data_IF_324232694505
#
_entry.id   IF_324232694505
#
_cell.length_a   1.000
_cell.length_b   1.000
_cell.length_c   1.000
_cell.angle_alpha   90.00
_cell.angle_beta   90.00
_cell.angle_gamma   90.00
#
_symmetry.space_group_name_H-M   'P 1'
#
loop_
_entity.id
_entity.type
_entity.pdbx_description
1 polymer ?
#
# COMPACT_ATOMS: atom_id res chain seq x y z
N UNK A 1 0.31 15.91 15.90
CA UNK A 1 -1.16 15.68 15.34
C UNK A 1 -1.61 14.43 14.66
N UNK A 2 -2.23 13.82 15.66
CA UNK A 2 -2.72 12.36 14.91
C UNK A 2 -3.07 12.29 13.42
N UNK A 3 -2.69 11.24 12.77
CA UNK A 3 -3.38 11.60 11.75
C UNK A 3 -4.91 10.23 11.31
N UNK A 4 -5.45 9.95 10.34
CA UNK A 4 -6.29 8.94 10.76
C UNK A 4 -7.12 9.14 9.34
N UNK A 5 -7.96 8.00 8.52
CA UNK A 5 -7.74 7.56 7.25
C UNK A 5 -8.77 8.86 6.46
N UNK A 6 -9.58 9.75 7.26
CA UNK A 6 -10.51 10.43 6.61
C UNK A 6 -9.65 11.63 6.37
N UNK A 7 -8.89 12.04 7.38
CA UNK A 7 -7.57 13.29 6.85
C UNK A 7 -6.49 13.04 5.86
N UNK A 8 -6.44 11.37 5.36
CA UNK A 8 -5.24 11.15 4.36
C UNK A 8 -6.46 11.63 3.56
N UNK A 9 -7.65 11.06 3.13
CA UNK A 9 -8.69 11.22 2.06
C UNK A 9 -8.74 12.66 1.39
N UNK A 10 -8.51 13.37 2.27
CA UNK A 10 -9.18 14.96 1.81
C UNK A 10 -6.84 16.00 1.45
N UNK A 11 -5.82 14.70 1.54
CA UNK A 11 -4.65 15.32 1.16
C UNK A 11 -4.55 15.33 0.13
N UNK A 12 -3.50 16.50 -0.27
CA UNK A 12 -3.20 16.46 -1.80
C UNK A 12 -1.85 15.71 -2.21
N UNK A 13 -1.67 15.61 -3.10
CA UNK A 13 -0.26 14.62 -3.62
C UNK A 13 1.06 14.98 -2.95
N UNK A 14 1.02 16.36 -3.01
CA UNK A 14 2.59 16.89 -2.22
C UNK A 14 2.34 16.50 -1.14
N UNK A 15 0.89 16.67 0.07
CA UNK A 15 1.20 16.63 1.26
C UNK A 15 0.76 14.95 1.38
N UNK A 16 0.68 14.05 1.32
CA UNK A 16 1.09 12.87 0.99
C UNK A 16 2.52 12.42 0.75
N UNK A 17 3.22 12.95 0.04
CA UNK A 17 4.55 12.69 -0.45
C UNK A 17 5.35 13.60 0.64
N UNK A 18 4.93 14.70 1.07
CA UNK A 18 5.91 15.11 2.10
C UNK A 18 5.75 14.67 3.50
N UNK A 19 4.09 13.89 3.81
CA UNK A 19 3.81 12.83 5.15
C UNK A 19 4.76 11.81 4.44
N UNK A 20 4.84 10.43 3.54
CA UNK A 20 5.78 10.11 3.39
C UNK A 20 6.99 9.89 3.69
N UNK A 21 7.19 10.94 2.71
CA UNK A 21 9.16 11.12 2.90
C UNK A 21 10.02 11.59 4.30
N UNK A 22 8.48 11.81 5.56
CA UNK A 22 9.11 12.66 6.58
C UNK A 22 8.95 11.76 7.96
N UNK A 23 8.72 10.72 7.73
CA UNK A 23 8.57 9.56 8.32
C UNK A 23 9.40 8.38 8.21
N UNK A 24 9.68 7.68 9.36
CA UNK A 24 10.06 6.05 9.34
C UNK A 24 9.35 4.98 8.96
N UNK A 25 9.68 3.83 8.08
CA UNK A 25 9.40 2.65 8.19
C UNK A 25 8.47 2.36 9.36
N UNK A 26 8.82 2.12 10.67
CA UNK A 26 8.23 1.67 11.81
C UNK A 26 8.63 0.26 11.52
N UNK A 27 7.83 -0.08 12.43
CA UNK A 27 7.87 -1.47 12.83
C UNK A 27 7.05 -2.70 11.77
N UNK A 28 7.01 -4.20 11.33
CA UNK A 28 6.44 -4.34 9.92
C UNK A 28 4.93 -4.97 10.86
N UNK A 29 3.93 -4.64 10.32
CA UNK A 29 2.68 -4.75 11.34
C UNK A 29 2.27 -6.64 10.89
N UNK A 30 1.43 -6.71 12.23
CA UNK A 30 1.17 -8.19 12.11
C UNK A 30 -0.31 -8.20 12.56
N UNK A 31 -1.34 -8.90 11.68
CA UNK A 31 -2.16 -9.12 11.91
C UNK A 31 -3.17 -8.65 10.73
N UNK A 32 -4.37 -8.06 10.47
CA UNK A 32 -5.66 -7.95 9.92
C UNK A 32 -5.49 -5.95 9.93
N UNK A 33 -5.61 -5.83 8.62
CA UNK A 33 -5.68 -4.45 8.35
C UNK A 33 -6.83 -4.34 7.40
N UNK A 34 -7.12 -3.58 7.46
CA UNK A 34 -8.37 -2.34 6.75
C UNK A 34 -7.54 -1.30 5.85
N UNK A 35 -7.56 -1.82 4.43
CA UNK A 35 -7.32 -1.15 3.51
C UNK A 35 -8.38 -0.19 2.68
N UNK A 36 -7.65 1.17 2.70
CA UNK A 36 -8.35 1.72 2.09
C UNK A 36 -8.13 2.37 0.49
N UNK A 37 -7.89 2.66 -0.98
CA UNK A 37 -7.65 3.34 -1.49
C UNK A 37 -7.85 5.14 -1.50
N UNK A 38 -6.67 5.46 -2.06
CA UNK A 38 -6.56 7.07 -2.08
C UNK A 38 -5.88 7.08 -3.13
N UNK A 39 -7.11 8.65 -3.72
CA UNK A 39 -6.79 8.51 -5.17
C UNK A 39 -6.88 10.42 -5.07
N UNK A 40 -5.60 11.05 -4.95
CA UNK A 40 -5.68 11.90 -4.76
C UNK A 40 -6.02 13.18 -5.64
N UNK A 41 -6.78 14.14 -5.25
CA UNK A 41 -7.46 15.46 -5.97
C UNK A 41 -6.54 15.28 -6.82
N UNK A 42 -6.98 15.52 -8.60
CA UNK A 42 -5.94 16.07 -9.58
C UNK A 42 -5.73 14.94 -9.68
N UNK A 43 -5.73 13.66 -9.36
CA UNK A 43 -4.89 12.05 -10.49
C UNK A 43 -5.47 12.07 -11.77
N UNK A 44 -5.32 11.55 -12.30
CA UNK A 44 -5.46 11.26 -13.77
C UNK A 44 -5.69 10.42 -13.38
N UNK A 45 -6.94 9.76 -14.00
CA UNK A 45 -7.71 8.26 -13.31
C UNK A 45 -6.95 7.29 -14.93
N UNK A 46 -6.51 6.64 -14.84
CA UNK A 46 -5.53 6.05 -16.17
C UNK A 46 -6.50 4.56 -16.16
N UNK A 47 -6.31 3.96 -17.16
CA UNK A 47 -6.57 2.36 -17.27
C UNK A 47 -5.91 1.56 -16.28
N UNK A 48 -4.84 1.62 -15.53
CA UNK A 48 -3.61 1.25 -14.93
C UNK A 48 -4.53 1.29 -14.02
N UNK A 49 -4.72 2.96 -13.31
CA UNK A 49 -5.29 2.63 -11.65
C UNK A 49 -7.01 2.10 -12.11
N UNK A 50 -7.35 2.02 -13.21
CA UNK A 50 -8.73 1.65 -13.03
C UNK A 50 -8.79 -0.22 -13.26
N UNK A 51 -7.94 -0.79 -13.66
CA UNK A 51 -7.30 -2.45 -13.30
C UNK A 51 -7.14 -2.33 -12.15
N UNK A 52 -6.24 -1.59 -10.85
CA UNK A 52 -5.51 -1.86 -9.90
C UNK A 52 -6.92 -2.04 -9.57
N UNK A 53 -7.75 -0.83 -9.17
CA UNK A 53 -8.98 -0.61 -8.45
C UNK A 53 -9.97 -1.71 -8.34
N UNK A 54 -10.44 -2.24 -9.65
CA UNK A 54 -11.30 -3.53 -9.86
C UNK A 54 -10.67 -5.01 -9.29
N UNK A 55 -9.59 -5.00 -9.73
CA UNK A 55 -8.17 -6.45 -9.39
C UNK A 55 -8.20 -6.38 -7.74
N UNK A 56 -7.66 -5.08 -7.39
CA UNK A 56 -7.92 -4.71 -5.94
C UNK A 56 -9.00 -4.19 -5.10
N UNK A 57 -10.37 -4.65 -4.91
CA UNK A 57 -11.43 -3.94 -4.50
C UNK A 57 -11.36 -4.83 -2.94
N UNK A 58 -10.60 -3.44 -2.12
CA UNK A 58 -10.06 -3.97 -0.70
C UNK A 58 -10.81 -4.24 -0.14
N UNK A 59 -10.82 -5.75 0.18
CA UNK A 59 -11.47 -6.09 1.50
C UNK A 59 -10.37 -5.82 2.79
N UNK A 60 -9.09 -5.86 2.41
CA UNK A 60 -8.13 -5.78 3.48
C UNK A 60 -6.68 -6.65 3.14
N UNK A 61 -5.96 -6.60 4.26
CA UNK A 61 -4.67 -7.39 4.03
C UNK A 61 -4.59 -8.25 5.84
N UNK A 62 -3.84 -9.39 5.53
CA UNK A 62 -3.42 -9.90 6.72
C UNK A 62 -1.84 -10.06 6.66
N UNK A 63 -1.15 -9.80 7.42
CA UNK A 63 -0.02 -9.71 7.45
C UNK A 63 0.41 -10.39 8.68
N UNK A 64 1.32 -11.65 8.03
CA UNK A 64 2.30 -12.44 8.76
C UNK A 64 3.55 -11.78 8.83
N UNK A 65 4.02 -11.74 10.59
CA UNK A 65 5.41 -10.47 10.40
C UNK A 65 6.63 -11.82 10.55
N UNK A 66 6.12 -13.04 10.57
CA UNK A 66 7.23 -13.81 11.24
C UNK A 66 7.21 -14.06 9.93
N UNK A 67 6.73 -15.27 9.05
CA UNK A 67 6.82 -15.86 7.72
C UNK A 67 7.40 -14.29 6.58
N UNK A 68 6.96 -13.34 6.89
CA UNK A 68 7.53 -12.23 6.21
C UNK A 68 6.49 -12.14 4.72
N UNK A 69 5.26 -12.65 4.73
CA UNK A 69 4.41 -12.74 3.99
C UNK A 69 3.36 -11.71 4.00
N UNK A 70 2.39 -11.64 3.27
CA UNK A 70 1.17 -10.99 3.59
C UNK A 70 -0.27 -11.69 2.22
N UNK A 71 -1.29 -11.39 3.00
CA UNK A 71 -2.60 -11.81 1.97
C UNK A 71 -3.40 -10.72 1.89
N UNK A 72 -3.44 -10.60 0.71
CA UNK A 72 -5.06 -9.37 0.29
C UNK A 72 -5.97 -10.21 0.09
N UNK A 73 -7.04 -10.26 0.94
CA UNK A 73 -8.51 -10.39 0.78
C UNK A 73 -8.69 -10.12 -0.42
N UNK A 74 -9.38 -10.96 -0.96
CA UNK A 74 -10.08 -10.30 -2.77
C UNK A 74 -11.27 -11.12 -3.09
N UNK A 75 -12.63 -10.43 -2.37
CA UNK A 75 -13.63 -11.05 -2.71
C UNK A 75 -14.46 -11.44 -4.02
N UNK A 76 -14.06 -10.70 -5.20
CA UNK A 76 -14.10 -10.75 -6.39
C UNK A 76 -13.93 -12.02 -7.34
N UNK A 77 -14.45 -12.65 -7.84
CA UNK A 77 -14.38 -14.03 -8.28
C UNK A 77 -13.77 -15.36 -7.68
N UNK A 78 -14.11 -15.06 -6.26
CA UNK A 78 -13.79 -16.37 -5.76
C UNK A 78 -11.73 -16.19 -5.41
N UNK A 79 -11.53 -15.34 -5.82
CA UNK A 79 -10.17 -15.56 -5.37
C UNK A 79 -9.86 -15.25 -4.02
N UNK A 80 -9.38 -15.68 -3.09
CA UNK A 80 -9.43 -16.14 -1.64
C UNK A 80 -7.80 -14.78 -1.47
N UNK A 81 -6.97 -14.98 -2.04
CA UNK A 81 -5.93 -13.96 -1.99
C UNK A 81 -4.78 -13.62 -2.95
N UNK A 82 -4.41 -12.53 -2.59
CA UNK A 82 -3.02 -12.25 -3.84
C UNK A 82 -1.91 -12.38 -2.67
N UNK A 83 -0.67 -13.02 -2.68
CA UNK A 83 0.46 -13.08 -2.06
C UNK A 83 1.26 -12.21 -2.22
N UNK A 84 2.02 -11.36 -1.19
CA UNK A 84 3.27 -10.79 -1.11
C UNK A 84 4.37 -10.94 -0.54
N UNK A 85 4.99 -10.83 -0.92
CA UNK A 85 6.75 -11.16 0.20
C UNK A 85 6.87 -9.63 1.08
N UNK A 86 6.73 -9.31 2.10
CA UNK A 86 7.41 -8.19 2.69
C UNK A 86 8.78 -8.26 3.05
N UNK A 87 9.73 -7.01 2.93
CA UNK A 87 10.84 -6.98 2.82
C UNK A 87 10.78 -5.26 3.55
N UNK A 88 12.32 -5.18 4.02
CA UNK A 88 12.86 -3.56 4.47
C UNK A 88 13.92 -3.68 2.86
N UNK A 89 13.72 -2.36 2.17
CA UNK A 89 14.00 -2.22 1.26
C UNK A 89 13.99 -0.20 0.80
N UNK A 90 15.22 0.30 -0.10
CA UNK A 90 15.22 1.62 -0.25
C UNK A 90 13.66 2.26 -0.52
N UNK A 91 13.33 2.98 -0.37
CA UNK A 91 11.85 3.43 -1.13
C UNK A 91 12.24 3.79 -3.04
N UNK A 92 11.56 3.65 -3.66
CA UNK A 92 11.92 4.42 -4.92
C UNK A 92 11.59 5.94 -4.48
N UNK A 93 10.90 6.71 -4.14
CA UNK A 93 10.77 7.83 -4.14
C UNK A 93 11.86 8.61 -3.20
N UNK A 94 12.96 8.66 -1.94
CA UNK A 94 13.62 8.97 -0.99
C UNK A 94 14.92 8.40 -1.14
N UNK A 95 14.80 7.00 -1.46
CA UNK A 95 15.95 6.33 -0.99
C UNK A 95 16.27 5.69 0.47
N UNK A 96 15.56 6.03 1.46
CA UNK A 96 15.18 5.98 2.57
C UNK A 96 14.81 4.37 3.06
N UNK A 97 14.80 3.52 4.05
CA UNK A 97 14.29 2.56 4.32
C UNK A 97 12.62 2.72 4.24
N UNK A 98 12.33 1.33 3.32
CA UNK A 98 10.76 1.45 3.92
C UNK A 98 10.10 0.19 3.77
N UNK A 99 8.94 -0.71 4.28
CA UNK A 99 8.57 -1.87 4.19
C UNK A 99 7.75 -1.68 2.60
N UNK A 100 8.33 -2.60 1.96
CA UNK A 100 8.00 -3.20 0.79
C UNK A 100 7.13 -4.81 0.65
N UNK A 101 6.21 -4.33 -0.43
CA UNK A 101 5.28 -5.19 -0.35
C UNK A 101 5.55 -6.33 -1.65
N UNK A 102 5.80 -6.99 -2.04
CA UNK A 102 6.60 -7.41 -2.99
C UNK A 102 5.53 -8.49 -4.00
N UNK A 103 4.94 -8.06 -5.10
CA UNK A 103 4.13 -9.30 -5.76
C UNK A 103 5.05 -9.74 -7.11
N UNK A 104 6.11 -9.53 -7.24
CA UNK A 104 6.55 -9.97 -8.34
C UNK A 104 6.83 -11.53 -8.56
N UNK A 105 7.05 -12.10 -7.19
CA UNK A 105 7.54 -13.43 -6.89
C UNK A 105 6.25 -14.16 -6.66
N UNK A 106 5.48 -13.73 -5.83
CA UNK A 106 4.20 -14.32 -5.59
C UNK A 106 2.86 -14.58 -6.29
N UNK A 107 2.76 -13.45 -7.14
CA UNK A 107 1.60 -13.32 -7.65
C UNK A 107 1.39 -12.86 -9.34
N UNK A 108 0.36 -14.15 -9.89
CA UNK A 108 0.97 -14.23 -11.72
C UNK A 108 0.01 -12.54 -11.80
N UNK A 109 -1.08 -12.45 -11.38
CA UNK A 109 -1.74 -10.95 -11.67
C UNK A 109 -1.48 -10.02 -11.10
N UNK A 110 -0.20 -9.98 -9.95
CA UNK A 110 0.32 -8.43 -9.08
C UNK A 110 1.53 -8.34 -9.48
N UNK A 111 2.50 -9.30 -9.99
CA UNK A 111 3.48 -9.26 -10.22
C UNK A 111 4.16 -7.47 -10.76
N UNK A 112 3.56 -6.68 -11.49
CA UNK A 112 4.02 -5.92 -11.83
C UNK A 112 3.89 -4.54 -10.73
N UNK A 113 3.26 -5.57 -9.36
CA UNK A 113 3.07 -4.23 -8.62
C UNK A 113 4.03 -4.12 -7.36
N UNK A 114 4.31 -3.02 -6.50
CA UNK A 114 5.19 -3.02 -5.96
C UNK A 114 4.35 -2.05 -4.98
N UNK A 115 4.19 -2.27 -3.33
CA UNK A 115 3.89 -1.04 -2.26
C UNK A 115 4.84 -0.98 -1.96
N UNK A 116 4.68 0.52 -0.98
CA UNK A 116 5.69 1.01 -0.39
C UNK A 116 4.94 1.51 1.30
N UNK A 117 5.31 1.52 2.56
CA UNK A 117 4.31 1.40 3.49
C UNK A 117 5.22 2.12 4.43
N UNK A 118 4.72 2.84 5.03
CA UNK A 118 5.74 3.46 6.22
C UNK A 118 4.28 3.98 7.53
N UNK A 119 4.88 3.61 8.92
CA UNK A 119 4.31 3.76 9.74
C UNK A 119 4.16 5.51 10.03
N UNK A 120 2.75 5.97 9.91
CA UNK A 120 2.29 7.35 10.21
C UNK A 120 1.95 7.83 11.50
N UNK A 121 0.68 7.05 12.19
CA UNK A 121 0.25 7.09 14.17
C UNK A 121 0.32 5.82 14.25
N UNK A 122 0.21 5.63 15.29
CA UNK A 122 -0.19 4.08 15.80
C UNK A 122 -1.20 3.35 14.87
N UNK A 123 -0.85 2.14 14.44
CA UNK A 123 -1.31 1.11 14.01
C UNK A 123 -2.43 1.37 12.68
N UNK A 124 -1.28 2.70 11.85
CA UNK A 124 -2.11 3.32 10.72
C UNK A 124 -0.64 3.33 10.09
N UNK A 125 -0.50 2.73 8.95
CA UNK A 125 0.46 3.40 7.67
C UNK A 125 -0.35 3.44 6.37
N UNK A 126 0.82 4.76 5.95
CA UNK A 126 0.46 5.37 4.62
C UNK A 126 1.12 4.44 3.75
N UNK A 127 0.89 4.21 2.53
CA UNK A 127 1.60 3.31 1.31
C UNK A 127 1.64 4.10 -0.11
N UNK A 128 1.97 3.45 -1.28
CA UNK A 128 2.58 4.12 -2.38
C UNK A 128 2.39 3.12 -3.15
N UNK A 129 1.39 2.98 -4.18
CA UNK A 129 1.54 1.96 -5.36
C UNK A 129 2.42 1.60 -6.73
N UNK A 130 3.16 1.14 -6.74
CA UNK A 130 3.80 1.35 -8.29
C UNK A 130 3.73 0.01 -9.36
N UNK A 131 3.02 0.25 -10.09
CA UNK A 131 2.88 -0.71 -11.38
C UNK A 131 3.99 0.18 -12.56
N UNK A 132 4.87 -1.31 -12.68
CA UNK A 132 6.03 -0.76 -13.98
C UNK A 132 6.70 0.23 -13.13
N UNK A 133 6.94 0.60 -12.09
CA UNK A 133 7.97 1.44 -11.35
C UNK A 133 7.71 3.23 -11.77
N UNK A 134 6.17 2.85 -12.22
CA UNK A 134 5.20 4.26 -12.24
C UNK A 134 4.32 4.71 -11.05
N UNK A 135 4.49 5.44 -10.09
CA UNK A 135 3.48 5.48 -9.03
C UNK A 135 1.94 5.83 -9.31
N UNK A 136 1.15 4.88 -9.01
CA UNK A 136 -0.02 5.14 -9.12
C UNK A 136 -1.01 5.56 -8.07
N UNK A 137 -0.98 5.52 -6.96
CA UNK A 137 -2.03 6.19 -6.08
C UNK A 137 -1.75 5.57 -4.53
N UNK A 138 -2.13 6.17 -3.35
CA UNK A 138 -2.09 6.00 -2.50
C UNK A 138 -2.67 4.96 -2.10
N UNK A 139 -2.52 4.34 -0.65
CA UNK A 139 -3.43 3.75 0.09
C UNK A 139 -2.76 3.72 1.76
N UNK A 140 -4.19 3.41 2.74
CA UNK A 140 -3.97 3.41 4.00
C UNK A 140 -4.27 1.92 4.36
N UNK A 141 -3.43 1.89 5.68
CA UNK A 141 -3.58 0.46 6.30
C UNK A 141 -3.99 0.45 7.47
N UNK A 142 -5.32 0.71 8.11
CA UNK A 142 -5.62 0.63 9.54
C UNK A 142 -5.82 -0.88 10.43
N UNK A 143 -4.82 -0.87 10.91
CA UNK A 143 -4.77 -2.40 12.35
C UNK A 143 -5.39 -2.10 12.96
#
# INVERSE_FOLDING_TARGET
>A
MAYNVAKLLTMTHAELDDLFTSVEAGDIPNGEAEGTVIVAPGTVFTPEIAQFVNIFAWQGKIFDAQKMFLVNKITVFGLDAILARITREPSWIDGKECIVLDYSQTSFVAHWVRDEIRLISPGLYLGRVFWKKTHLIYFALQF
#
